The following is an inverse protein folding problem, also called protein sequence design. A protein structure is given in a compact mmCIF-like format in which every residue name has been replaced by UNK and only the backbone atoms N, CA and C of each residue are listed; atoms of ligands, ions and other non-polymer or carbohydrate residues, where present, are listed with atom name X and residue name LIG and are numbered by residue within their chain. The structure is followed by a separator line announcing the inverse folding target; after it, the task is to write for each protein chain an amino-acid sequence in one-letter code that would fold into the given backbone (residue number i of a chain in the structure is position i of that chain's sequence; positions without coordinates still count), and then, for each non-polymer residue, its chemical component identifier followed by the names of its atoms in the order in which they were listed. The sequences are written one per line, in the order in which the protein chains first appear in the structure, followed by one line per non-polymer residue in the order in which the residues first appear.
data_IF_780666587260
#
_entry.id   IF_780666587260
#
_cell.length_a   1.000
_cell.length_b   1.000
_cell.length_c   1.000
_cell.angle_alpha   90.00
_cell.angle_beta   90.00
_cell.angle_gamma   90.00
#
_symmetry.space_group_name_H-M   'P 1'
#
loop_
_entity.id
_entity.type
_entity.pdbx_description
1 polymer ?
#
# COMPACT_ATOMS: atom_id res chain seq x y z
N UNK A 1 4.47 14.19 -8.77
CA UNK A 1 3.72 14.92 -8.80
C UNK A 1 2.30 14.41 -9.19
N UNK A 2 1.96 13.63 -9.66
CA UNK A 2 0.77 13.12 -9.99
C UNK A 2 0.33 12.34 -8.71
N UNK A 3 1.00 11.51 -8.20
CA UNK A 3 0.28 11.16 -7.09
C UNK A 3 -0.03 12.06 -5.66
N UNK A 4 0.01 13.40 -6.25
CA UNK A 4 -0.40 14.41 -4.98
C UNK A 4 -1.81 14.96 -5.42
N UNK A 5 -1.47 15.21 -6.65
CA UNK A 5 -3.06 15.65 -7.42
C UNK A 5 -4.10 14.50 -7.34
N UNK A 6 -4.02 13.15 -7.12
CA UNK A 6 -4.77 11.85 -6.77
C UNK A 6 -5.13 11.99 -5.12
N UNK A 7 -3.85 12.02 -4.68
CA UNK A 7 -4.39 12.50 -2.88
C UNK A 7 -5.46 12.91 -2.72
N UNK A 8 -5.19 14.72 -3.38
CA UNK A 8 -6.28 15.71 -3.50
C UNK A 8 -7.64 15.19 -3.84
N UNK A 9 -7.43 14.92 -4.57
CA UNK A 9 -9.36 14.49 -5.28
C UNK A 9 -9.88 13.34 -4.06
N UNK A 10 -9.24 12.39 -4.02
CA UNK A 10 -9.32 11.87 -3.36
C UNK A 10 -9.84 11.86 -1.67
N UNK A 11 -8.96 12.97 -0.88
CA UNK A 11 -9.24 14.32 -0.20
C UNK A 11 -10.81 14.84 -0.17
N UNK A 12 -10.38 15.56 -1.17
CA UNK A 12 -11.93 16.63 -1.80
C UNK A 12 -12.93 15.57 -1.62
N UNK A 13 -12.89 14.10 -2.27
CA UNK A 13 -13.82 13.50 -2.28
C UNK A 13 -14.79 12.85 -0.76
N UNK A 14 -13.46 12.55 0.00
CA UNK A 14 -14.12 12.17 1.54
C UNK A 14 -14.77 13.23 2.27
N UNK A 15 -14.03 14.43 2.25
CA UNK A 15 -14.80 15.43 2.81
C UNK A 15 -16.10 16.22 1.88
N UNK A 16 -16.31 16.38 1.20
CA UNK A 16 -17.72 16.06 0.14
C UNK A 16 -18.88 15.07 1.13
N UNK A 17 -18.28 13.89 0.81
CA UNK A 17 -18.81 12.83 1.97
C UNK A 17 -19.54 12.79 3.13
N UNK A 18 -18.54 13.54 3.72
CA UNK A 18 -18.33 14.13 5.42
C UNK A 18 -19.73 15.13 5.46
N UNK A 19 -19.82 15.84 4.37
CA UNK A 19 -20.31 17.31 4.03
C UNK A 19 -21.69 16.97 4.09
N UNK A 20 -21.94 15.55 3.36
CA UNK A 20 -23.77 15.30 2.64
C UNK A 20 -24.21 14.59 4.05
N UNK A 21 -23.28 13.99 5.14
CA UNK A 21 -23.62 13.01 6.18
C UNK A 21 -24.33 13.87 7.28
N UNK A 22 -23.12 14.82 7.36
CA UNK A 22 -23.59 15.90 8.66
C UNK A 22 -24.87 17.17 7.75
N UNK A 23 -24.69 16.57 6.41
CA UNK A 23 -26.14 17.51 5.94
C UNK A 23 -27.20 17.02 5.87
N UNK A 24 -27.62 16.17 5.52
CA UNK A 24 -28.13 14.87 5.71
C UNK A 24 -28.46 14.56 7.19
N UNK A 25 -27.70 14.54 7.78
CA UNK A 25 -28.47 14.88 9.52
C UNK A 25 -29.05 15.65 10.01
N UNK A 26 -29.13 16.84 9.70
CA UNK A 26 -29.38 18.21 10.19
C UNK A 26 -30.39 19.23 9.18
N UNK A 27 -30.31 18.38 8.13
CA UNK A 27 -31.25 19.26 6.65
C UNK A 27 -32.24 18.16 5.93
N UNK A 28 -31.89 16.89 6.31
CA UNK A 28 -32.86 15.19 5.61
C UNK A 28 -31.93 15.83 4.14
N UNK A 29 -33.61 15.54 3.29
CA UNK A 29 -33.16 15.52 1.61
C UNK A 29 -33.45 16.44 1.12
N UNK A 30 -33.04 18.10 2.04
CA UNK A 30 -32.93 19.29 1.13
C UNK A 30 -31.26 19.66 0.96
N UNK A 31 -30.96 18.77 1.77
CA UNK A 31 -29.27 19.18 1.44
C UNK A 31 -28.98 18.76 -0.01
N UNK A 32 -29.45 17.65 -0.64
CA UNK A 32 -29.35 17.52 -1.96
C UNK A 32 -29.30 18.35 -3.52
N UNK A 33 -28.44 19.94 -3.32
CA UNK A 33 -29.21 20.31 -4.68
C UNK A 33 -29.60 19.83 -6.00
N UNK A 34 -30.60 20.37 -6.22
CA UNK A 34 -31.60 19.50 -8.02
C UNK A 34 -30.03 19.55 -8.69
N UNK A 35 -29.52 20.20 -9.01
CA UNK A 35 -28.06 20.22 -9.74
C UNK A 35 -26.86 19.49 -9.60
N UNK A 36 -26.77 18.94 -8.89
CA UNK A 36 -25.87 17.62 -8.00
C UNK A 36 -26.35 17.12 -7.84
N UNK A 37 -27.78 16.19 -7.65
CA UNK A 37 -28.04 15.39 -6.67
C UNK A 37 -28.08 14.13 -7.09
N UNK A 38 -27.47 13.63 -8.22
CA UNK A 38 -27.47 12.47 -8.84
C UNK A 38 -25.84 12.08 -8.51
N UNK A 39 -25.17 12.80 -8.52
CA UNK A 39 -23.74 12.74 -8.45
C UNK A 39 -23.62 12.88 -6.80
N UNK A 40 -24.29 13.26 -6.00
CA UNK A 40 -24.60 13.54 -4.39
C UNK A 40 -25.32 12.62 -3.82
N UNK A 41 -25.70 11.39 -4.14
CA UNK A 41 -26.25 10.63 -4.14
C UNK A 41 -25.42 9.21 -4.09
N UNK A 42 -25.16 9.25 -5.47
CA UNK A 42 -24.34 8.15 -5.53
C UNK A 42 -22.81 8.43 -4.75
N UNK A 43 -22.12 9.52 -4.63
CA UNK A 43 -21.22 9.66 -3.62
C UNK A 43 -21.95 8.97 -1.99
N UNK A 44 -22.86 9.31 -1.54
CA UNK A 44 -23.60 9.07 -0.57
C UNK A 44 -23.29 7.70 -0.80
N UNK A 45 -24.14 7.14 -1.45
CA UNK A 45 -24.18 5.46 -1.40
C UNK A 45 -22.58 5.04 -1.22
N UNK A 46 -22.07 5.33 -2.17
CA UNK A 46 -20.43 4.61 -2.30
C UNK A 46 -19.84 4.71 -1.09
N UNK A 47 -19.80 5.74 -0.25
CA UNK A 47 -19.34 6.23 0.69
C UNK A 47 -20.03 5.47 2.21
N UNK A 48 -21.61 5.06 2.09
CA UNK A 48 -22.17 3.92 3.06
C UNK A 48 -21.43 2.55 2.63
N UNK A 49 -21.17 2.11 1.52
CA UNK A 49 -20.69 0.97 1.12
C UNK A 49 -19.45 0.76 1.59
N UNK A 50 -18.43 2.06 1.02
CA UNK A 50 -17.26 1.76 1.73
C UNK A 50 -16.95 1.55 3.40
N UNK A 51 -17.55 2.46 3.76
CA UNK A 51 -17.94 2.48 5.48
C UNK A 51 -18.23 0.67 5.80
N UNK A 52 -18.58 0.32 5.58
CA UNK A 52 -19.47 -1.00 5.95
C UNK A 52 -18.37 -2.04 5.21
N UNK A 53 -17.78 -2.27 4.02
CA UNK A 53 -17.01 -3.48 3.68
C UNK A 53 -15.70 -3.18 4.15
N UNK A 54 -15.23 -1.83 5.05
CA UNK A 54 -14.12 -1.92 5.85
C UNK A 54 -14.39 -2.87 7.21
N UNK A 55 -15.11 -2.65 7.41
CA UNK A 55 -15.31 -3.90 8.85
C UNK A 55 -14.93 -5.38 8.53
N UNK A 56 -15.21 -5.78 6.89
CA UNK A 56 -14.60 -7.13 6.86
C UNK A 56 -13.33 -7.61 6.30
N UNK A 57 -12.80 -6.83 6.32
CA UNK A 57 -11.25 -7.17 5.47
C UNK A 57 -10.54 -7.65 6.21
N UNK A 58 -10.40 -8.75 6.02
CA UNK A 58 -8.98 -9.72 6.46
C UNK A 58 -7.75 -8.99 6.31
N UNK A 59 -6.64 -8.83 6.83
CA UNK A 59 -5.36 -8.38 6.43
C UNK A 59 -5.05 -8.99 5.79
N UNK A 60 -4.90 -8.75 4.63
CA UNK A 60 -3.83 -9.05 3.39
C UNK A 60 -2.14 -8.48 4.04
N UNK A 61 -1.87 -9.50 4.34
CA UNK A 61 -0.04 -9.15 4.30
C UNK A 61 0.55 -8.86 3.19
N UNK A 62 1.46 -7.82 2.95
CA UNK A 62 2.24 -7.58 2.30
C UNK A 62 4.06 -8.16 2.39
N UNK A 63 3.28 -9.41 3.25
CA UNK A 63 4.42 -10.61 3.45
C UNK A 63 4.60 -11.59 2.66
N UNK A 64 6.12 -11.75 1.98
CA UNK A 64 6.39 -13.07 1.44
C UNK A 64 7.55 -13.72 1.83
N UNK A 65 7.36 -15.25 2.23
CA UNK A 65 8.38 -15.75 3.00
C UNK A 65 8.51 -16.26 1.71
N UNK A 66 10.61 -16.18 2.22
CA UNK A 66 11.62 -16.78 0.98
C UNK A 66 11.79 -17.81 0.95
N UNK A 67 12.58 -18.50 2.43
CA UNK A 67 12.97 -19.39 2.54
C UNK A 67 12.95 -19.48 4.27
N UNK A 68 11.93 -21.45 4.18
CA UNK A 68 11.71 -21.45 5.48
C UNK A 68 13.28 -22.43 6.12
N UNK A 69 13.57 -22.73 4.81
CA UNK A 69 15.25 -23.40 5.72
C UNK A 69 16.09 -23.26 5.91
N UNK A 70 16.28 -22.58 7.49
CA UNK A 70 16.92 -21.78 7.86
C UNK A 70 16.98 -22.38 9.39
N UNK A 71 18.14 -22.22 10.17
CA UNK A 71 18.11 -22.50 11.92
C UNK A 71 17.08 -21.30 12.55
N UNK A 72 15.97 -21.37 12.93
CA UNK A 72 15.20 -20.27 13.52
C UNK A 72 15.64 -20.17 15.14
N UNK A 73 16.82 -20.79 16.01
CA UNK A 73 17.54 -20.36 16.54
C UNK A 73 18.73 -19.20 16.45
N UNK A 74 19.09 -18.99 15.56
CA UNK A 74 19.93 -17.76 15.09
C UNK A 74 19.36 -16.35 15.15
N UNK A 75 20.79 -15.42 14.98
CA UNK A 75 19.80 -14.15 15.05
C UNK A 75 19.72 -13.36 13.18
N UNK A 76 19.25 -12.19 13.16
CA UNK A 76 18.58 -11.87 12.07
C UNK A 76 18.86 -10.70 11.89
N UNK A 77 19.05 -10.16 10.64
CA UNK A 77 19.27 -8.89 9.98
C UNK A 77 18.30 -8.70 9.28
N UNK A 78 17.80 -6.95 9.52
CA UNK A 78 16.90 -6.59 8.21
C UNK A 78 17.82 -5.86 7.28
N UNK A 79 17.21 -5.98 6.27
CA UNK A 79 18.00 -4.83 5.18
C UNK A 79 16.70 -4.24 5.02
N UNK A 80 16.83 -2.72 4.47
CA UNK A 80 15.73 -2.27 4.28
C UNK A 80 16.39 -1.40 2.86
N UNK A 81 15.45 -1.18 2.02
CA UNK A 81 15.47 -0.51 0.77
C UNK A 81 14.38 0.32 0.69
N UNK A 82 14.46 1.72 -0.01
CA UNK A 82 13.48 2.01 -0.65
C UNK A 82 13.42 1.57 -2.02
N UNK A 83 12.40 1.10 -2.87
CA UNK A 83 12.03 0.85 -3.77
C UNK A 83 11.68 1.99 -4.85
N UNK A 84 10.51 3.38 -4.14
CA UNK A 84 10.21 3.37 -5.13
C UNK A 84 10.35 4.86 -4.30
N UNK A 85 10.73 6.38 -4.35
CA UNK A 85 11.03 7.84 -3.52
C UNK A 85 9.67 8.77 -4.48
N UNK A 86 8.33 8.83 -4.01
CA UNK A 86 7.31 10.02 -4.80
C UNK A 86 7.14 11.29 -3.35
N UNK A 87 6.59 12.24 -4.33
CA UNK A 87 6.28 13.59 -3.17
C UNK A 87 5.52 13.42 -2.06
N UNK A 88 4.48 12.12 -1.97
CA UNK A 88 3.64 12.22 -0.64
C UNK A 88 3.87 11.24 0.14
N UNK A 89 4.62 10.12 -0.87
CA UNK A 89 4.86 8.45 0.13
C UNK A 89 5.54 7.93 -0.63
N UNK A 90 6.52 6.85 0.19
CA UNK A 90 7.51 6.31 -0.29
C UNK A 90 6.82 4.64 -0.62
N UNK A 91 7.64 3.56 -1.43
CA UNK A 91 7.74 2.37 -1.55
C UNK A 91 8.41 1.84 -0.87
N UNK A 92 8.44 1.27 0.15
CA UNK A 92 9.23 0.89 0.69
C UNK A 92 9.09 -0.73 1.39
N UNK A 93 10.73 -1.43 1.73
CA UNK A 93 10.82 -2.93 1.50
C UNK A 93 12.00 -3.23 2.65
N UNK A 94 11.42 -4.14 3.77
CA UNK A 94 12.76 -4.69 4.26
C UNK A 94 12.79 -6.41 3.69
N UNK A 95 14.20 -6.78 3.77
CA UNK A 95 14.21 -8.00 3.63
C UNK A 95 14.99 -8.66 5.16
N UNK A 96 14.62 -9.39 5.65
CA UNK A 96 14.89 -10.24 6.52
C UNK A 96 15.92 -11.23 6.44
N UNK A 97 17.15 -11.56 7.03
CA UNK A 97 18.38 -12.99 7.09
C UNK A 97 18.41 -13.08 7.85
N UNK A 98 18.46 -14.82 7.84
CA UNK A 98 18.72 -15.20 9.15
C UNK A 98 20.67 -15.66 8.59
N UNK A 99 21.23 -15.36 10.34
CA UNK A 99 23.04 -15.41 10.11
C UNK A 99 23.28 -16.31 10.35
N UNK A 100 23.98 -16.98 8.96
CA UNK A 100 24.16 -18.50 9.41
C UNK A 100 25.62 -18.16 9.28
N UNK A 101 26.25 -19.11 10.01
CA UNK A 101 27.77 -18.86 10.03
C UNK A 101 28.98 -18.25 9.39
N UNK A 102 28.46 -18.34 8.33
CA UNK A 102 29.01 -17.51 6.80
C UNK A 102 28.25 -16.94 5.74
N UNK A 103 26.98 -17.20 5.98
CA UNK A 103 26.30 -16.64 5.19
C UNK A 103 24.97 -16.01 5.44
N UNK A 104 24.53 -15.15 4.99
CA UNK A 104 23.04 -14.35 5.21
C UNK A 104 21.72 -15.18 4.01
N UNK A 105 21.14 -15.98 4.95
CA UNK A 105 19.73 -16.42 3.86
C UNK A 105 18.48 -15.79 4.40
N UNK A 106 17.96 -15.11 2.89
CA UNK A 106 16.48 -14.66 2.86
C UNK A 106 15.47 -15.37 3.40
N UNK A 107 14.80 -14.97 4.26
CA UNK A 107 13.83 -15.77 5.06
C UNK A 107 12.26 -14.82 4.79
N UNK A 108 12.55 -14.09 4.87
CA UNK A 108 10.84 -12.94 4.59
C UNK A 108 11.57 -11.61 4.37
N UNK A 109 10.67 -11.30 2.97
CA UNK A 109 10.50 -9.83 2.87
C UNK A 109 8.70 -8.92 3.42
N UNK A 110 8.99 -8.12 3.56
CA UNK A 110 7.74 -7.01 3.82
C UNK A 110 7.78 -5.56 2.76
N UNK A 111 6.90 -5.45 2.17
CA UNK A 111 6.89 -3.82 1.36
C UNK A 111 5.42 -3.43 1.83
N UNK A 112 5.83 -1.63 2.20
CA UNK A 112 4.80 -1.19 2.39
C UNK A 112 5.38 0.51 2.12
N UNK A 113 4.12 1.00 2.04
CA UNK A 113 3.92 2.29 1.69
C UNK A 113 4.28 3.34 3.29
N UNK A 114 5.24 4.36 2.88
CA UNK A 114 4.96 5.26 4.10
C UNK A 114 5.17 6.74 3.66
N UNK A 115 4.57 7.66 4.70
CA UNK A 115 4.23 8.94 4.40
C UNK A 115 2.69 9.18 4.29
N UNK A 116 2.22 10.03 3.34
CA UNK A 116 1.05 10.71 3.21
C UNK A 116 0.53 9.59 2.16
N UNK A 117 -0.19 8.36 2.34
CA UNK A 117 -1.02 7.46 1.55
C UNK A 117 -2.67 7.99 1.43
N UNK A 118 -3.29 8.42 -0.01
CA UNK A 118 -4.42 8.80 0.15
C UNK A 118 -4.79 8.48 -1.62
N UNK A 119 -5.62 7.30 -1.46
CA UNK A 119 -6.13 6.77 -2.84
C UNK A 119 -5.31 5.83 -3.38
N UNK A 120 -4.31 5.11 -2.52
CA UNK A 120 -3.57 4.07 -3.04
C UNK A 120 -3.45 2.95 -2.33
N UNK A 121 -2.98 1.63 -2.34
CA UNK A 121 -2.78 0.41 -1.96
C UNK A 121 -1.73 -0.28 -2.35
N UNK A 122 -0.65 -0.69 -2.42
CA UNK A 122 0.23 -0.86 -2.57
C UNK A 122 -0.14 -2.71 -2.16
N UNK A 123 0.33 -3.76 -3.45
CA UNK A 123 0.36 -5.12 -2.98
C UNK A 123 1.40 -5.42 -3.49
N UNK A 124 2.11 -6.11 -2.59
CA UNK A 124 3.66 -6.58 -2.55
C UNK A 124 3.23 -8.24 -3.44
N UNK A 125 3.94 -8.77 -4.00
CA UNK A 125 3.29 -10.08 -5.04
C UNK A 125 4.35 -11.07 -4.93
N UNK A 126 5.49 -10.49 -5.45
CA UNK A 126 6.78 -11.09 -5.67
C UNK A 126 8.07 -10.37 -5.09
N UNK A 127 9.55 -11.60 -4.56
CA UNK A 127 10.97 -10.86 -4.46
C UNK A 127 11.57 -12.28 -5.07
N UNK A 128 12.71 -11.96 -5.51
CA UNK A 128 13.78 -12.73 -5.70
C UNK A 128 15.10 -12.31 -5.46
N UNK A 129 15.56 -12.70 -4.60
CA UNK A 129 16.55 -12.21 -4.03
C UNK A 129 17.79 -13.67 -3.32
N UNK A 130 19.11 -13.50 -3.78
CA UNK A 130 20.27 -14.34 -3.52
C UNK A 130 20.28 -14.32 -2.50
N UNK A 131 21.02 -15.73 -1.36
CA UNK A 131 21.45 -15.99 -0.40
C UNK A 131 23.36 -14.79 -0.81
N UNK A 132 23.82 -14.91 0.30
CA UNK A 132 25.37 -14.23 0.49
C UNK A 132 26.04 -14.30 1.55
N UNK A 133 26.79 -13.79 1.11
CA UNK A 133 28.44 -13.88 2.12
C UNK A 133 28.07 -12.00 2.71
N UNK A 134 28.47 -11.89 3.93
CA UNK A 134 28.02 -10.44 4.43
C UNK A 134 28.92 -9.35 3.69
N UNK A 135 30.35 -9.63 2.76
CA UNK A 135 30.85 -9.07 2.12
C UNK A 135 30.62 -8.69 0.98
N UNK A 136 29.58 -9.36 0.39
CA UNK A 136 29.09 -9.22 -1.10
C UNK A 136 28.04 -8.73 -1.18
N UNK A 137 27.91 -8.39 -2.51
CA UNK A 137 26.50 -7.47 -2.45
C UNK A 137 25.52 -8.30 -3.19
N UNK A 138 24.15 -8.78 -2.49
CA UNK A 138 22.36 -9.29 -2.69
C UNK A 138 22.32 -8.56 -4.04
N UNK A 139 22.01 -9.04 -5.17
CA UNK A 139 20.76 -8.78 -5.58
C UNK A 139 19.51 -9.01 -5.55
N UNK A 140 18.38 -8.17 -5.83
CA UNK A 140 17.12 -8.33 -6.00
C UNK A 140 16.28 -7.83 -6.82
N UNK A 141 15.12 -8.70 -7.27
CA UNK A 141 14.17 -8.29 -8.05
C UNK A 141 12.88 -8.60 -7.34
N UNK A 142 11.99 -7.67 -7.38
CA UNK A 142 10.56 -7.00 -6.67
C UNK A 142 9.65 -6.55 -7.19
N UNK A 143 8.34 -7.34 -7.35
CA UNK A 143 7.12 -7.36 -8.22
C UNK A 143 6.35 -6.89 -7.17
N UNK A 144 5.42 -5.76 -7.57
CA UNK A 144 4.37 -5.11 -6.97
C UNK A 144 3.06 -4.57 -7.79
N UNK A 145 1.80 -4.50 -7.34
CA UNK A 145 1.02 -3.81 -7.97
C UNK A 145 0.58 -2.43 -6.73
N UNK A 146 0.45 -1.24 -7.69
CA UNK A 146 0.20 0.06 -7.08
C UNK A 146 -1.18 0.63 -7.38
N UNK A 147 -2.00 -0.15 -6.80
CA UNK A 147 -3.86 0.20 -7.11
C UNK A 147 -3.75 1.74 -6.60
N UNK A 148 -4.37 2.42 -7.55
CA UNK A 148 -5.07 4.02 -7.53
C UNK A 148 -6.41 3.87 -7.07
N UNK A 149 -6.59 4.09 -6.10
CA UNK A 149 -8.27 4.02 -5.64
C UNK A 149 -8.92 5.59 -5.51
N UNK A 150 -10.16 5.69 -6.21
CA UNK A 150 -10.77 6.33 -5.94
C UNK A 150 -12.09 6.27 -5.16
N UNK A 151 -12.09 6.90 -3.84
CA UNK A 151 -12.78 7.07 -2.60
C UNK A 151 -13.11 5.18 -2.16
N UNK A 152 -11.91 4.58 -2.28
CA UNK A 152 -12.00 2.93 -1.76
C UNK A 152 -12.46 2.13 -3.11
N UNK A 153 -12.91 2.63 -4.50
CA UNK A 153 -12.73 1.86 -5.66
C UNK A 153 -11.41 1.81 -6.45
N UNK A 154 -10.75 0.70 -6.26
CA UNK A 154 -9.36 0.31 -7.30
C UNK A 154 -10.11 1.14 -9.03
N UNK A 155 -9.57 1.73 -9.47
CA UNK A 155 -9.82 2.40 -10.98
C UNK A 155 -8.69 2.46 -12.31
N UNK A 156 -7.99 2.13 -11.33
CA UNK A 156 -5.85 1.89 -11.96
C UNK A 156 -5.28 0.93 -11.45
N UNK A 157 -4.66 -0.07 -11.99
CA UNK A 157 -3.40 -1.02 -11.43
C UNK A 157 -2.26 -0.74 -12.41
N UNK A 158 -1.44 -0.07 -11.29
CA UNK A 158 -0.19 -0.16 -12.09
C UNK A 158 0.94 -1.37 -11.75
N UNK A 159 1.26 -2.20 -12.64
CA UNK A 159 2.43 -3.37 -12.01
C UNK A 159 3.63 -2.39 -12.12
N UNK A 160 4.62 -2.47 -10.90
CA UNK A 160 6.15 -2.16 -10.86
C UNK A 160 6.61 -2.75 -10.33
N UNK A 161 7.97 -3.06 -11.47
CA UNK A 161 8.92 -4.00 -10.94
C UNK A 161 10.52 -3.12 -10.54
N UNK A 162 11.03 -3.46 -9.29
CA UNK A 162 12.23 -2.54 -9.41
C UNK A 162 13.29 -4.10 -8.76
N UNK A 163 14.51 -3.44 -9.50
CA UNK A 163 15.63 -4.49 -9.74
C UNK A 163 16.54 -3.03 -8.29
N UNK A 164 17.53 -3.76 -7.47
CA UNK A 164 18.25 -3.38 -7.11
C UNK A 164 19.04 -4.16 -6.28
N UNK A 165 20.31 -3.51 -5.39
CA UNK A 165 21.64 -4.29 -4.64
C UNK A 165 21.32 -4.03 -3.38
N UNK A 166 21.67 -4.69 -2.46
CA UNK A 166 21.62 -4.58 -0.89
C UNK A 166 23.28 -4.91 -0.66
N UNK A 167 23.92 -3.92 0.16
CA UNK A 167 25.03 -3.93 0.76
C UNK A 167 24.81 -4.28 2.37
#
# INVERSE_FOLDING_TARGET
MIHLLWSIINLITVLYFLYLIVGFIRKGKRIFSPKFKVVSIFVMVIGVVQVISAVSLEGKTNRITISNNYNKKNFSKVEKVTLEKNLTFDINMHVKYSIEQTELIAIESNSFLTGFVSGYEWEFTSIETENYKPSENAKFSANGVLKWNLFGITVYNESKTFNGIFK
#
